data_IF_005383725720
#
_entry.id   IF_005383725720
#
_cell.length_a   1.000
_cell.length_b   1.000
_cell.length_c   1.000
_cell.angle_alpha   90.00
_cell.angle_beta   90.00
_cell.angle_gamma   90.00
#
_symmetry.space_group_name_H-M   'P 1'
#
loop_
_entity.id
_entity.type
_entity.pdbx_description
1 polymer ?
#
# COMPACT_ATOMS: atom_id res chain seq x y z
N UNK A 1 -3.05 3.81 15.69
CA UNK A 1 -3.91 3.24 14.37
C UNK A 1 -4.82 2.92 14.40
N UNK A 2 -4.96 2.00 15.43
CA UNK A 2 -6.29 1.20 15.91
C UNK A 2 -7.44 2.07 16.21
N UNK A 3 -7.26 3.23 16.88
CA UNK A 3 -7.95 4.03 17.79
C UNK A 3 -8.94 4.90 16.55
N UNK A 4 -7.85 5.02 15.60
CA UNK A 4 -8.53 5.71 13.98
C UNK A 4 -9.27 5.13 13.29
N UNK A 5 -9.31 4.12 12.98
CA UNK A 5 -9.92 2.74 12.07
C UNK A 5 -11.02 2.75 12.91
N UNK A 6 -11.34 2.32 14.39
CA UNK A 6 -12.64 2.30 15.01
C UNK A 6 -13.30 3.44 15.67
N UNK A 7 -12.66 4.69 15.07
CA UNK A 7 -13.20 6.11 15.60
C UNK A 7 -14.69 5.94 14.58
N UNK A 8 -15.21 6.96 15.12
CA UNK A 8 -16.61 7.47 14.62
C UNK A 8 -16.11 8.43 13.77
N UNK A 9 -15.76 8.99 13.29
CA UNK A 9 -14.91 10.16 12.34
C UNK A 9 -15.12 9.96 10.81
N UNK A 10 -15.73 10.81 10.05
CA UNK A 10 -15.90 10.76 8.67
C UNK A 10 -14.40 10.34 7.99
N UNK A 11 -14.76 9.62 6.67
CA UNK A 11 -13.10 8.94 6.24
C UNK A 11 -12.84 9.98 5.88
N UNK A 12 -13.34 11.22 5.35
CA UNK A 12 -12.19 12.17 4.95
C UNK A 12 -11.61 12.74 6.11
N UNK A 13 -11.81 12.70 7.60
CA UNK A 13 -11.16 12.74 8.66
C UNK A 13 -10.03 11.57 9.54
N UNK A 14 -10.76 10.61 8.65
CA UNK A 14 -9.81 9.23 9.03
C UNK A 14 -8.57 9.60 8.25
N UNK A 15 -8.62 9.53 7.02
CA UNK A 15 -7.61 9.64 5.96
C UNK A 15 -6.71 10.83 6.35
N UNK A 16 -7.08 11.92 7.05
CA UNK A 16 -6.16 13.23 7.50
C UNK A 16 -5.55 12.78 8.60
N UNK A 17 -6.06 11.89 9.53
CA UNK A 17 -5.33 11.30 10.74
C UNK A 17 -4.25 10.50 10.37
N UNK A 18 -4.54 9.39 9.58
CA UNK A 18 -3.87 8.38 9.11
C UNK A 18 -2.45 8.27 8.30
N UNK A 19 -2.59 9.54 7.48
CA UNK A 19 -1.79 9.66 6.37
C UNK A 19 -0.17 10.11 7.26
N UNK A 20 0.15 11.05 8.33
CA UNK A 20 0.89 11.18 9.00
C UNK A 20 1.76 9.81 9.70
N UNK A 21 0.97 8.70 10.40
CA UNK A 21 1.20 7.11 10.53
C UNK A 21 1.82 6.57 9.38
N UNK A 22 1.36 6.50 8.07
CA UNK A 22 1.60 5.71 7.01
C UNK A 22 2.99 6.87 6.57
N UNK A 23 3.36 7.99 6.07
CA UNK A 23 4.52 8.86 5.82
C UNK A 23 5.56 7.85 7.25
N UNK A 24 5.06 8.09 8.25
CA UNK A 24 6.13 7.38 9.93
C UNK A 24 6.58 6.06 9.40
N UNK A 25 5.51 5.43 8.89
CA UNK A 25 5.96 3.95 9.48
C UNK A 25 5.86 2.93 8.10
N UNK A 26 5.41 3.45 7.14
CA UNK A 26 5.65 2.60 5.60
C UNK A 26 6.47 3.24 4.43
N UNK A 27 7.30 2.52 4.33
CA UNK A 27 8.02 3.09 2.67
C UNK A 27 7.71 2.91 1.78
N UNK A 28 6.54 4.31 1.32
CA UNK A 28 5.79 3.96 0.58
C UNK A 28 6.31 4.52 -0.96
N UNK A 29 7.39 4.99 -0.64
CA UNK A 29 8.31 5.37 -2.31
C UNK A 29 9.58 4.10 -2.60
N UNK A 30 9.85 3.35 -1.45
CA UNK A 30 10.29 1.90 -1.97
C UNK A 30 9.33 0.72 -2.62
N UNK A 31 8.06 1.08 -2.06
CA UNK A 31 7.18 -0.17 -2.57
C UNK A 31 6.60 0.86 -3.56
N UNK A 32 6.43 1.70 -4.08
CA UNK A 32 6.31 2.27 -5.84
C UNK A 32 7.08 1.71 -6.36
N UNK A 33 8.36 2.20 -6.24
CA UNK A 33 9.49 1.80 -6.84
C UNK A 33 9.53 -0.14 -7.46
N UNK A 34 9.36 -0.95 -6.56
CA UNK A 34 9.21 -2.14 -6.40
C UNK A 34 8.62 -2.59 -7.37
N UNK A 35 7.02 -1.75 -7.21
CA UNK A 35 5.69 -2.04 -8.49
C UNK A 35 5.80 -1.53 -9.26
N UNK A 36 6.57 -0.59 -9.74
CA UNK A 36 6.93 -0.57 -10.85
C UNK A 36 8.02 -1.11 -11.73
N UNK A 37 8.63 -1.72 -10.94
CA UNK A 37 9.90 -3.43 -11.19
C UNK A 37 10.83 -2.19 -12.02
N UNK A 38 10.88 -3.12 -13.26
CA UNK A 38 11.79 -2.99 -14.26
C UNK A 38 11.81 -1.29 -15.02
N UNK A 39 10.10 -0.96 -14.99
CA UNK A 39 10.31 0.23 -16.09
C UNK A 39 10.52 1.80 -15.02
N UNK A 40 10.64 1.54 -13.65
CA UNK A 40 11.31 2.03 -13.10
C UNK A 40 12.39 2.96 -13.86
N UNK A 41 13.33 1.85 -14.21
CA UNK A 41 15.16 1.81 -14.46
C UNK A 41 14.72 2.58 -16.16
N UNK A 42 13.57 2.48 -17.17
CA UNK A 42 13.77 3.45 -18.10
C UNK A 42 12.75 4.35 -17.96
N UNK A 43 12.13 4.53 -17.03
CA UNK A 43 11.27 5.78 -16.48
C UNK A 43 12.52 7.44 -16.77
N UNK A 44 11.77 8.34 -17.27
CA UNK A 44 12.20 9.80 -17.03
C UNK A 44 12.23 10.30 -15.76
N UNK A 45 12.89 10.99 -14.97
CA UNK A 45 13.24 11.78 -14.02
C UNK A 45 11.68 11.80 -13.46
N UNK A 46 11.18 12.84 -15.08
CA UNK A 46 9.96 13.32 -14.36
C UNK A 46 8.64 12.42 -14.04
N UNK A 47 8.58 11.30 -14.83
CA UNK A 47 7.92 10.28 -14.99
C UNK A 47 7.73 9.22 -13.79
N UNK A 48 9.40 9.41 -13.22
CA UNK A 48 9.17 8.78 -11.89
C UNK A 48 8.68 9.50 -10.56
N UNK A 49 9.15 11.18 -10.69
CA UNK A 49 8.62 11.72 -9.82
C UNK A 49 6.90 11.80 -10.20
N UNK A 50 6.24 11.96 -10.83
CA UNK A 50 4.38 11.82 -11.56
C UNK A 50 4.26 10.77 -10.62
N UNK A 51 4.84 9.62 -10.76
CA UNK A 51 4.28 8.06 -10.76
C UNK A 51 4.53 8.16 -9.41
N UNK A 52 5.21 8.21 -8.24
CA UNK A 52 5.93 8.13 -6.61
C UNK A 52 4.26 9.12 -6.50
N UNK A 53 4.03 10.20 -7.00
CA UNK A 53 2.72 11.36 -6.37
C UNK A 53 1.58 10.84 -6.77
N UNK A 54 1.35 9.81 -7.75
CA UNK A 54 0.21 9.60 -8.09
C UNK A 54 -0.24 7.62 -6.87
N UNK A 55 1.10 7.07 -7.30
CA UNK A 55 1.49 6.03 -6.18
C UNK A 55 0.69 6.48 -4.77
N UNK A 56 1.49 7.37 -4.59
CA UNK A 56 1.20 7.79 -3.08
C UNK A 56 -0.03 8.04 -2.78
N UNK A 57 -1.03 8.91 -3.60
CA UNK A 57 -2.24 8.77 -3.98
C UNK A 57 -3.26 7.64 -4.15
N UNK A 58 -3.00 6.60 -4.66
CA UNK A 58 -3.38 5.28 -4.97
C UNK A 58 -3.59 4.67 -3.80
N UNK A 59 -2.44 4.85 -3.12
CA UNK A 59 -2.40 3.85 -2.24
C UNK A 59 -3.16 4.29 -0.71
N UNK A 60 -3.01 5.62 -0.64
CA UNK A 60 -3.78 6.35 0.83
C UNK A 60 -4.98 6.34 0.15
N UNK A 61 -5.76 6.23 -0.62
CA UNK A 61 -7.26 5.67 -0.68
C UNK A 61 -7.59 4.58 -0.77
N UNK A 62 -6.56 3.39 -1.29
CA UNK A 62 -7.21 2.28 -1.17
C UNK A 62 -7.05 1.68 0.34
N UNK A 63 -6.42 2.64 1.20
CA UNK A 63 -6.03 1.74 2.57
C UNK A 63 -6.78 3.10 3.23
N UNK A 64 -7.86 4.23 2.82
CA UNK A 64 -8.86 4.65 3.57
C UNK A 64 -10.14 3.89 3.53
N UNK A 65 -10.39 3.69 2.22
CA UNK A 65 -11.78 2.48 1.69
C UNK A 65 -11.39 1.50 2.37
N UNK A 66 -10.49 0.47 2.65
CA UNK A 66 -10.33 -0.46 3.49
C UNK A 66 -10.99 0.04 5.34
N UNK A 67 -9.95 0.68 5.29
CA UNK A 67 -10.43 1.22 6.67
C UNK A 67 -12.01 2.20 7.26
N UNK A 68 -12.76 2.49 5.88
CA UNK A 68 -13.87 2.60 5.78
C UNK A 68 -14.86 1.43 6.68
N UNK A 69 -14.40 0.69 5.85
CA UNK A 69 -15.17 -1.15 5.80
C UNK A 69 -14.84 -1.67 7.35
N UNK A 70 -13.84 -0.82 7.91
CA UNK A 70 -13.84 -1.52 9.26
C UNK A 70 -14.27 -0.69 10.82
N UNK A 71 -15.03 -1.72 10.99
CA UNK A 71 -15.75 -1.24 12.77
C UNK A 71 -15.55 -2.79 13.32
N UNK A 72 -14.70 -2.38 15.04
CA UNK A 72 -14.23 -3.07 15.91
C UNK A 72 -13.65 -4.12 15.30
N UNK A 73 -12.45 -3.97 14.74
CA UNK A 73 -11.53 -4.69 14.17
C UNK A 73 -10.47 -4.49 15.05
N UNK A 74 -10.01 -5.79 15.68
CA UNK A 74 -8.65 -6.19 16.15
C UNK A 74 -7.62 -6.74 15.59
N UNK A 75 -6.67 -6.01 16.32
CA UNK A 75 -5.29 -7.07 15.48
C UNK A 75 -4.42 -7.60 17.13
N UNK A 76 -4.16 -9.01 16.69
CA UNK A 76 -3.40 -9.38 17.58
C UNK A 76 -1.88 -10.04 16.46
N UNK A 77 -0.93 -9.71 17.50
CA UNK A 77 0.78 -9.83 16.96
C UNK A 77 0.60 -11.54 17.32
N UNK A 78 1.09 -12.30 16.44
CA UNK A 78 1.50 -13.50 16.60
C UNK A 78 2.74 -13.80 17.35
N UNK A 79 3.64 -13.16 16.31
CA UNK A 79 5.24 -13.33 16.44
C UNK A 79 5.73 -12.37 15.01
N UNK A 80 7.32 -12.68 15.34
CA UNK A 80 7.98 -12.38 14.28
C UNK A 80 9.13 -13.32 13.83
N UNK A 81 9.30 -13.49 12.17
CA UNK A 81 10.27 -14.18 11.65
C UNK A 81 11.36 -13.20 10.65
N UNK A 82 12.80 -13.71 10.39
CA UNK A 82 13.43 -13.66 9.35
C UNK A 82 13.15 -14.02 7.67
N UNK A 83 12.70 -13.03 7.40
CA UNK A 83 12.68 -13.52 5.65
C UNK A 83 13.56 -12.39 4.93
N UNK A 84 13.98 -13.18 4.53
CA UNK A 84 16.03 -12.60 3.69
C UNK A 84 16.43 -11.34 4.94
N UNK A 85 16.74 -10.33 4.77
CA UNK A 85 17.01 -9.36 5.50
C UNK A 85 16.35 -8.71 6.24
N UNK A 86 14.81 -8.79 5.82
CA UNK A 86 13.44 -7.91 6.48
C UNK A 86 13.38 -9.03 7.89
N UNK A 87 12.40 -8.10 8.03
CA UNK A 87 11.49 -8.84 9.33
C UNK A 87 9.81 -8.87 8.90
N UNK A 88 9.52 -10.13 9.05
CA UNK A 88 8.21 -10.73 8.80
C UNK A 88 7.31 -10.64 10.27
N UNK A 89 6.18 -9.97 10.08
CA UNK A 89 5.51 -9.61 11.69
C UNK A 89 4.18 -10.58 11.51
N UNK A 90 3.48 -11.31 12.20
CA UNK A 90 2.50 -12.05 11.85
C UNK A 90 1.39 -11.42 12.52
N UNK A 91 0.32 -10.98 11.69
CA UNK A 91 -1.13 -10.79 12.61
C UNK A 91 -2.30 -11.23 12.33
N UNK A 92 -3.14 -11.69 13.18
CA UNK A 92 -4.08 -12.14 12.89
C UNK A 92 -5.41 -10.60 13.14
N UNK A 93 -6.32 -10.34 11.90
CA UNK A 93 -7.31 -9.28 11.88
C UNK A 93 -8.47 -9.95 12.22
N UNK A 94 -8.90 -9.45 13.34
CA UNK A 94 -10.36 -10.19 13.19
C UNK A 94 -11.48 -8.56 13.49
N UNK A 95 -12.62 -9.20 12.35
CA UNK A 95 -13.62 -8.24 12.34
C UNK A 95 -15.01 -8.70 12.70
N UNK A 96 -15.66 -8.23 12.78
CA UNK A 96 -16.86 -8.82 13.58
C UNK A 96 -17.51 -9.70 12.19
N UNK A 97 -18.54 -10.80 12.60
CA UNK A 97 -18.96 -11.47 11.48
C UNK A 97 -18.17 -11.90 10.02
N UNK A 98 -17.17 -11.61 10.08
CA UNK A 98 -16.10 -12.44 9.03
C UNK A 98 -14.54 -13.18 9.26
N UNK A 99 -14.25 -14.26 9.02
CA UNK A 99 -13.27 -14.84 9.19
C UNK A 99 -11.89 -14.11 9.56
N UNK A 100 -11.38 -14.24 10.54
CA UNK A 100 -10.26 -13.68 10.81
C UNK A 100 -9.20 -14.05 9.33
N UNK A 101 -8.60 -13.11 9.53
CA UNK A 101 -7.49 -12.92 8.44
C UNK A 101 -5.84 -12.63 9.05
N UNK A 102 -5.09 -13.49 8.73
CA UNK A 102 -4.36 -13.93 8.48
C UNK A 102 -2.97 -12.90 7.78
N UNK A 103 -2.09 -12.01 8.34
CA UNK A 103 -1.20 -10.92 7.72
C UNK A 103 -0.02 -11.10 7.70
N UNK A 104 0.90 -11.14 7.50
CA UNK A 104 2.06 -10.32 7.18
C UNK A 104 2.76 -9.35 6.96
N UNK A 105 3.41 -8.79 7.97
CA UNK A 105 3.55 -7.40 7.54
C UNK A 105 5.17 -7.60 7.40
N UNK A 106 6.08 -7.03 6.34
CA UNK A 106 7.44 -7.46 5.86
C UNK A 106 7.71 -5.74 5.99
N UNK A 107 9.09 -5.79 6.85
CA UNK A 107 9.01 -4.78 7.74
C UNK A 107 10.96 -4.49 6.96
N UNK A 108 11.43 -3.52 6.83
CA UNK A 108 12.63 -3.36 6.02
C UNK A 108 13.27 -2.57 7.09
N UNK A 109 14.58 -2.03 7.45
CA UNK A 109 15.19 -1.45 8.30
C UNK A 109 16.41 -0.75 7.35
N UNK A 110 16.19 -0.97 6.63
CA UNK A 110 17.90 -0.45 5.24
C UNK A 110 17.39 1.12 4.92
N UNK A 111 16.42 1.88 5.28
CA UNK A 111 15.91 3.31 5.33
C UNK A 111 16.50 3.47 6.78
N UNK A 112 17.54 3.24 7.44
CA UNK A 112 17.45 3.20 8.48
C UNK A 112 16.46 3.26 9.98
N UNK A 113 15.70 3.17 9.40
CA UNK A 113 14.18 3.16 10.41
C UNK A 113 13.44 1.80 10.01
N UNK A 114 13.04 0.85 11.05
CA UNK A 114 12.44 0.21 10.53
C UNK A 114 10.67 0.61 9.86
N UNK A 115 10.44 0.33 8.85
CA UNK A 115 9.24 0.42 8.04
C UNK A 115 8.35 -0.67 6.93
N UNK A 116 7.43 -0.58 7.29
CA UNK A 116 6.87 -1.42 6.49
C UNK A 116 6.88 -1.50 4.85
N UNK A 117 7.40 -2.55 4.19
CA UNK A 117 7.78 -2.54 2.76
C UNK A 117 6.71 -3.63 1.63
N UNK A 118 5.91 -4.37 2.72
CA UNK A 118 5.05 -4.87 2.12
C UNK A 118 4.20 -5.75 3.36
N UNK A 119 3.14 -6.22 2.45
CA UNK A 119 1.41 -6.87 3.48
C UNK A 119 1.82 -8.41 2.35
N UNK A 120 1.81 -9.20 3.09
CA UNK A 120 1.39 -10.62 2.84
C UNK A 120 -0.22 -11.10 3.60
N UNK A 121 -0.92 -11.13 2.82
CA UNK A 121 -2.87 -11.37 2.97
C UNK A 121 -2.74 -12.62 2.66
N UNK A 122 -3.31 -13.75 3.01
CA UNK A 122 -3.59 -15.51 3.01
C UNK A 122 -2.64 -15.85 1.72
N UNK A 123 -0.93 -15.36 2.39
CA UNK A 123 0.12 -16.48 1.42
C UNK A 123 0.42 -14.97 0.46
N UNK A 124 -0.24 -14.40 -0.03
CA UNK A 124 -0.18 -12.99 -1.32
C UNK A 124 0.16 -11.96 -1.24
N UNK A 125 1.80 -11.22 -1.44
CA UNK A 125 2.30 -10.39 -1.50
C UNK A 125 1.48 -9.01 -1.98
N UNK A 126 0.86 -8.50 -1.38
CA UNK A 126 0.52 -7.18 -2.36
C UNK A 126 1.45 -6.37 -3.60
N UNK A 127 2.39 -6.11 -2.77
CA UNK A 127 3.60 -5.12 -3.50
C UNK A 127 3.70 -6.12 -4.96
N UNK A 128 3.87 -7.56 -4.82
CA UNK A 128 4.48 -8.63 -5.65
C UNK A 128 3.22 -8.57 -6.97
N UNK A 129 2.08 -8.49 -6.15
CA UNK A 129 1.04 -8.59 -7.49
C UNK A 129 0.10 -7.52 -7.87
N UNK A 130 0.60 -6.05 -7.04
CA UNK A 130 0.74 -4.80 -8.09
C UNK A 130 1.91 -4.69 -8.76
N UNK A 131 3.00 -5.46 -8.94
CA UNK A 131 3.95 -4.83 -10.06
C UNK A 131 3.71 -5.89 -10.84
N UNK A 132 3.06 -7.24 -11.09
CA UNK A 132 2.76 -7.99 -11.96
C UNK A 132 1.82 -7.32 -12.57
N UNK A 133 0.77 -6.28 -12.05
CA UNK A 133 -0.25 -5.54 -12.73
C UNK A 133 0.14 -4.69 -13.21
N UNK A 134 0.86 -3.58 -12.70
CA UNK A 134 1.73 -2.62 -13.59
C UNK A 134 2.57 -3.21 -14.49
N UNK A 135 3.38 -4.19 -14.82
CA UNK A 135 4.41 -4.88 -15.88
C UNK A 135 3.25 -5.04 -16.50
N UNK A 136 2.23 -6.28 -16.37
CA UNK A 136 1.19 -6.44 -17.61
C UNK A 136 0.14 -5.57 -18.43
N UNK A 137 -0.16 -4.31 -17.24
CA UNK A 137 -0.94 -3.35 -18.03
C UNK A 137 0.78 -2.77 -19.01
N UNK A 138 1.34 -2.30 -18.71
CA UNK A 138 2.13 -1.30 -19.78
C UNK A 138 2.78 -1.97 -20.70
N UNK A 139 2.91 -3.60 -20.39
CA UNK A 139 3.27 -4.89 -21.50
C UNK A 139 1.85 -4.68 -22.92
N UNK A 140 0.87 -4.34 -22.41
CA UNK A 140 -0.67 -4.29 -23.48
C UNK A 140 -0.49 -3.37 -23.68
N UNK A 141 0.19 -1.99 -23.41
CA UNK A 141 0.28 -0.38 -23.79
C UNK A 141 1.44 -0.66 -24.36
N UNK A 142 2.47 -1.35 -24.89
CA UNK A 142 3.42 -1.31 -25.95
C UNK A 142 4.41 -0.54 -25.12
N UNK A 143 4.54 -0.68 -23.62
CA UNK A 143 5.93 -0.61 -23.14
C UNK A 143 5.89 1.49 -22.77
N UNK A 144 4.60 1.52 -22.62
CA UNK A 144 3.91 2.77 -22.18
C UNK A 144 4.08 3.11 -20.89
N UNK A 145 4.93 3.71 -19.96
CA UNK A 145 4.74 4.32 -18.43
C UNK A 145 4.12 5.34 -18.60
N UNK A 146 3.84 6.17 -19.67
CA UNK A 146 2.94 7.03 -19.21
C UNK A 146 1.77 6.80 -19.44
N UNK A 147 1.29 5.78 -20.27
CA UNK A 147 -0.22 5.00 -20.34
C UNK A 147 -0.69 4.46 -18.89
N UNK A 148 0.46 4.41 -17.90
CA UNK A 148 0.07 3.63 -16.67
C UNK A 148 -0.25 5.18 -16.09
N UNK A 149 0.49 6.12 -15.98
CA UNK A 149 0.54 7.28 -15.29
C UNK A 149 -1.03 8.05 -15.68
N UNK A 150 -1.25 8.21 -16.90
CA UNK A 150 -3.00 8.51 -17.08
C UNK A 150 -4.14 7.66 -16.41
N UNK A 151 -3.42 6.03 -16.23
CA UNK A 151 -4.08 5.12 -16.05
C UNK A 151 -4.39 5.55 -14.33
N UNK A 152 -3.42 5.67 -13.83
CA UNK A 152 -3.07 6.16 -11.95
C UNK A 152 -4.29 7.32 -11.92
N UNK A 153 -3.42 8.35 -13.32
CA UNK A 153 -4.21 9.74 -12.79
C UNK A 153 -5.77 9.69 -12.66
N UNK A 154 -6.13 8.95 -13.82
CA UNK A 154 -8.01 8.40 -14.02
C UNK A 154 -8.63 8.04 -12.56
N UNK A 155 -7.40 7.53 -12.04
CA UNK A 155 -7.83 6.00 -10.58
C UNK A 155 -8.07 7.51 -9.61
N UNK A 156 -7.05 8.19 -9.69
CA UNK A 156 -7.09 9.01 -8.60
C UNK A 156 -8.23 10.25 -8.73
N UNK A 157 -8.47 10.58 -9.75
CA UNK A 157 -9.92 11.67 -10.08
C UNK A 157 -11.23 11.07 -9.72
N UNK A 158 -11.09 9.77 -10.00
CA UNK A 158 -12.22 9.13 -9.97
C UNK A 158 -12.77 8.94 -8.06
N UNK A 159 -11.86 8.46 -7.41
CA UNK A 159 -11.60 8.90 -5.96
C UNK A 159 -11.96 10.48 -5.82
N UNK A 160 -11.41 11.41 -5.82
CA UNK A 160 -12.07 12.60 -5.62
C UNK A 160 -13.07 13.41 -5.87
N UNK A 161 -14.16 12.00 -6.64
CA UNK A 161 -15.45 12.49 -6.86
C UNK A 161 -16.68 12.33 -5.65
N UNK A 162 -17.55 13.04 -5.06
CA UNK A 162 -18.30 12.57 -4.01
C UNK A 162 -19.43 12.09 -4.22
#
# INVERSE_FOLDING_TARGET
>A
MIAIVNSNRSLSEKKVAILPLLQAHVDMDAIGRYCLGRYWRVATPEQQSRYLALFHQVLLNAITDKIGDYRGVTFTINGTSMVGADQAVDTVINRPEQPAANTQWIVSSSSGQPKVVDVVGEGTSLRLTQRQDYASFIARHNGSVDALLHALDHQVAAHASP
#
